data_IF_005416422924
#
_entry.id   IF_005416422924
#
_cell.length_a   1.000
_cell.length_b   1.000
_cell.length_c   1.000
_cell.angle_alpha   90.00
_cell.angle_beta   90.00
_cell.angle_gamma   90.00
#
_symmetry.space_group_name_H-M   'P 1'
#
loop_
_entity.id
_entity.type
_entity.pdbx_description
1 polymer ?
#
# COMPACT_ATOMS: atom_id res chain seq x y z
N UNK A 1 -26.08 2.81 -35.98
CA UNK A 1 -25.47 1.89 -34.92
C UNK A 1 -24.33 2.65 -34.97
N UNK A 2 -24.23 3.74 -34.86
CA UNK A 2 -22.51 4.41 -34.52
C UNK A 2 -22.43 5.12 -33.71
N UNK A 3 -23.05 5.22 -32.84
CA UNK A 3 -23.13 6.81 -31.76
C UNK A 3 -23.42 6.03 -30.22
N UNK A 4 -23.37 4.81 -30.05
CA UNK A 4 -23.17 4.60 -28.67
C UNK A 4 -21.51 3.36 -28.19
N UNK A 5 -20.87 3.85 -28.68
CA UNK A 5 -19.24 3.72 -28.37
C UNK A 5 -18.67 4.94 -27.65
N UNK A 6 -19.17 5.91 -27.69
CA UNK A 6 -18.33 7.33 -27.29
C UNK A 6 -18.80 7.35 -25.36
N UNK A 7 -20.17 6.62 -24.39
CA UNK A 7 -20.33 6.64 -23.53
C UNK A 7 -19.89 5.72 -22.77
N UNK A 8 -19.50 4.76 -23.32
CA UNK A 8 -18.85 3.22 -22.83
C UNK A 8 -17.23 3.42 -22.40
N UNK A 9 -16.87 4.18 -23.17
CA UNK A 9 -15.46 4.52 -22.81
C UNK A 9 -14.97 5.43 -21.64
N UNK A 10 -15.65 6.28 -21.51
CA UNK A 10 -15.49 7.27 -20.37
C UNK A 10 -15.74 6.79 -19.08
N UNK A 11 -16.99 5.31 -19.19
CA UNK A 11 -17.13 4.69 -17.91
C UNK A 11 -15.83 4.38 -17.10
N UNK A 12 -14.87 3.79 -17.81
CA UNK A 12 -13.75 2.61 -17.90
C UNK A 12 -12.65 3.73 -17.38
N UNK A 13 -12.66 4.97 -17.85
CA UNK A 13 -11.35 6.10 -17.82
C UNK A 13 -11.60 6.31 -15.98
N UNK A 14 -13.29 6.28 -15.45
CA UNK A 14 -13.09 6.93 -14.49
C UNK A 14 -13.37 5.93 -13.21
N UNK A 15 -12.93 4.76 -13.33
CA UNK A 15 -11.97 3.64 -12.43
C UNK A 15 -11.25 3.90 -12.03
N UNK A 16 -9.48 3.98 -12.56
CA UNK A 16 -8.57 3.97 -12.70
C UNK A 16 -7.86 4.89 -11.28
N UNK A 17 -9.14 5.50 -10.64
CA UNK A 17 -8.48 6.46 -9.57
C UNK A 17 -8.97 5.64 -8.39
N UNK A 18 -8.97 4.47 -7.97
CA UNK A 18 -8.98 3.32 -7.15
C UNK A 18 -7.43 3.98 -6.70
N UNK A 19 -7.06 4.80 -5.45
CA UNK A 19 -6.49 5.70 -4.71
C UNK A 19 -5.43 4.00 -4.15
N UNK A 20 -4.51 3.76 -4.42
CA UNK A 20 -3.57 2.61 -4.30
C UNK A 20 -3.43 2.58 -2.61
N UNK A 21 -4.55 2.46 -1.73
CA UNK A 21 -4.42 2.22 -0.51
C UNK A 21 -3.14 1.68 0.21
N UNK A 22 -2.16 1.99 0.66
CA UNK A 22 -0.96 1.20 1.15
C UNK A 22 -1.64 0.26 2.13
N UNK A 23 -0.73 -1.07 1.82
CA UNK A 23 -1.40 -2.48 2.86
C UNK A 23 -1.18 -2.19 4.13
N UNK A 24 0.02 -1.29 4.62
CA UNK A 24 0.38 -0.79 6.14
C UNK A 24 -0.81 0.32 7.12
N UNK A 25 -1.19 -0.32 8.00
CA UNK A 25 -1.58 0.93 9.29
C UNK A 25 -1.15 0.60 10.08
N UNK A 26 -1.14 1.60 10.75
CA UNK A 26 -0.28 1.59 12.17
C UNK A 26 -1.10 2.74 13.47
N UNK A 27 -1.31 1.99 14.94
CA UNK A 27 -2.46 2.70 15.51
C UNK A 27 -2.36 3.96 15.81
N UNK A 28 -1.06 4.42 16.04
CA UNK A 28 -0.37 6.18 16.31
C UNK A 28 -1.12 6.52 15.95
N UNK A 29 -1.11 6.69 14.14
CA UNK A 29 -1.44 7.48 12.86
C UNK A 29 -2.81 7.50 12.50
N UNK A 30 -3.96 7.98 13.10
CA UNK A 30 -4.94 7.61 12.60
C UNK A 30 -5.41 8.35 11.56
N UNK A 31 -4.44 9.70 10.99
CA UNK A 31 -4.62 10.50 10.36
C UNK A 31 -4.17 10.32 8.89
N UNK A 32 -4.89 10.02 8.01
CA UNK A 32 -4.29 9.21 6.38
C UNK A 32 -2.62 10.30 6.26
N UNK A 33 -3.02 11.21 6.35
CA UNK A 33 -1.65 11.78 5.67
C UNK A 33 -0.25 11.98 6.52
N UNK A 34 -0.59 12.13 8.14
CA UNK A 34 0.70 11.92 9.46
C UNK A 34 0.91 10.13 8.91
N UNK A 35 0.05 9.49 8.60
CA UNK A 35 0.78 7.97 8.55
C UNK A 35 1.46 6.95 7.15
N UNK A 36 0.90 8.43 5.80
CA UNK A 36 1.26 8.17 4.54
C UNK A 36 2.93 8.88 4.73
N UNK A 37 3.14 9.88 5.60
CA UNK A 37 3.94 10.80 5.92
C UNK A 37 5.29 9.31 6.79
N UNK A 38 4.86 8.75 7.70
CA UNK A 38 5.39 8.05 8.69
C UNK A 38 6.11 6.72 7.70
N UNK A 39 4.79 6.33 6.96
CA UNK A 39 5.06 5.19 6.52
C UNK A 39 6.31 5.34 5.23
N UNK A 40 6.43 6.18 4.56
CA UNK A 40 7.05 6.60 3.52
C UNK A 40 8.76 6.53 4.22
N UNK A 41 8.66 7.54 5.52
CA UNK A 41 9.90 7.24 6.46
C UNK A 41 10.69 6.25 6.63
N UNK A 42 9.53 5.38 7.22
CA UNK A 42 9.81 4.14 7.95
C UNK A 42 10.16 2.57 6.49
N UNK A 43 9.38 2.65 5.78
CA UNK A 43 9.48 1.99 4.66
C UNK A 43 11.16 2.32 3.66
N UNK A 44 11.46 3.66 3.97
CA UNK A 44 13.26 3.52 3.30
C UNK A 44 13.51 2.95 4.00
N UNK A 45 14.13 3.49 5.71
CA UNK A 45 14.67 2.73 6.49
C UNK A 45 14.59 1.49 6.60
N UNK A 46 13.42 0.79 6.43
CA UNK A 46 13.34 -0.85 6.50
C UNK A 46 14.01 -1.41 5.14
N UNK A 47 13.87 -0.48 4.37
CA UNK A 47 14.54 -1.12 2.97
C UNK A 47 15.77 -1.34 2.71
N UNK A 48 16.62 -0.05 3.22
CA UNK A 48 17.75 0.21 3.55
C UNK A 48 18.32 -0.84 4.76
N UNK A 49 17.68 -1.52 5.54
CA UNK A 49 18.72 -2.75 6.21
C UNK A 49 18.49 -3.57 5.23
N UNK A 50 17.58 -4.08 5.06
CA UNK A 50 17.01 -5.35 3.91
C UNK A 50 18.10 -5.37 3.18
N UNK A 51 18.22 -3.73 2.39
CA UNK A 51 19.45 -4.25 1.40
C UNK A 51 20.89 -4.28 1.80
N UNK A 52 21.19 -3.86 3.06
CA UNK A 52 22.34 -4.01 3.54
C UNK A 52 23.26 -5.45 4.25
N UNK A 53 21.75 -6.16 4.78
CA UNK A 53 21.21 -7.40 4.93
C UNK A 53 21.67 -8.70 4.23
N UNK A 54 21.12 -8.33 2.65
CA UNK A 54 20.92 -8.95 1.54
C UNK A 54 20.90 -8.15 0.28
N UNK A 55 22.27 -7.56 -0.22
CA UNK A 55 22.19 -6.55 -0.70
C UNK A 55 21.56 -6.63 -2.43
N UNK A 56 22.03 -8.13 -2.95
CA UNK A 56 21.71 -9.02 -4.20
C UNK A 56 20.33 -9.87 -4.00
N UNK A 57 19.65 -9.96 -3.17
CA UNK A 57 18.96 -11.56 -2.96
C UNK A 57 17.18 -10.38 -2.31
N UNK A 58 16.60 -10.20 -3.07
CA UNK A 58 15.02 -9.52 -3.19
C UNK A 58 14.11 -10.27 -2.26
N UNK A 59 13.96 -11.91 -2.77
CA UNK A 59 13.57 -12.93 -2.12
C UNK A 59 13.84 -12.48 -0.18
N UNK A 60 15.19 -12.63 0.02
CA UNK A 60 15.83 -12.46 1.57
C UNK A 60 15.20 -11.20 2.13
N UNK A 61 15.40 -9.93 1.18
CA UNK A 61 14.87 -8.85 1.84
C UNK A 61 13.41 -8.41 2.03
N UNK A 62 12.77 -9.33 1.47
CA UNK A 62 11.13 -8.84 1.78
C UNK A 62 10.56 -9.33 3.18
N UNK A 63 11.53 -10.73 3.82
CA UNK A 63 11.06 -10.95 5.21
C UNK A 63 11.83 -9.73 6.10
N UNK A 64 13.24 -9.33 6.04
CA UNK A 64 13.60 -8.94 6.82
C UNK A 64 12.73 -7.20 6.68
N UNK A 65 12.53 -6.70 5.47
CA UNK A 65 11.67 -5.13 5.62
C UNK A 65 10.52 -5.58 6.44
N UNK A 66 9.66 -6.56 6.38
CA UNK A 66 8.20 -6.89 6.86
C UNK A 66 8.70 -6.90 8.10
N UNK A 67 9.17 -7.86 8.74
CA UNK A 67 9.80 -7.53 9.83
C UNK A 67 10.36 -6.43 11.07
N UNK A 68 11.11 -5.79 9.80
CA UNK A 68 11.49 -4.09 10.13
C UNK A 68 10.01 -3.41 10.13
N UNK A 69 9.48 -3.71 9.88
CA UNK A 69 8.58 -2.01 9.64
C UNK A 69 7.20 -3.07 10.79
N UNK A 70 6.97 -4.20 11.13
CA UNK A 70 6.57 -4.84 11.96
C UNK A 70 6.93 -4.27 13.65
N UNK A 71 8.51 -4.30 13.57
CA UNK A 71 8.98 -4.05 14.50
C UNK A 71 8.98 -2.20 15.19
N UNK A 72 8.53 -1.67 13.85
CA UNK A 72 8.54 -0.38 13.98
C UNK A 72 6.75 0.45 14.46
N UNK A 73 5.92 -1.16 14.37
CA UNK A 73 4.69 -0.84 14.94
C UNK A 73 3.39 -1.20 14.10
N UNK A 74 4.02 -1.45 12.37
CA UNK A 74 3.22 -1.27 10.90
C UNK A 74 2.80 -2.52 10.54
N UNK A 75 1.53 -2.74 11.05
CA UNK A 75 0.71 -3.90 10.79
C UNK A 75 0.15 -3.83 8.95
N UNK A 76 0.59 -5.20 8.04
CA UNK A 76 -0.32 -5.06 6.54
C UNK A 76 -1.37 -5.83 7.03
N UNK A 77 -2.53 -5.27 6.56
CA UNK A 77 -3.65 -5.01 6.42
C UNK A 77 -3.81 -6.92 5.63
N UNK A 78 -4.53 -7.21 6.00
CA UNK A 78 -4.92 -8.59 4.95
C UNK A 78 -5.83 -8.65 4.09
N UNK A 79 -5.83 -9.21 2.95
CA UNK A 79 -6.57 -8.49 1.73
C UNK A 79 -8.04 -9.52 1.93
N UNK A 80 -8.43 -8.59 2.36
CA UNK A 80 -9.99 -8.95 3.10
C UNK A 80 -10.49 -7.75 4.45
N UNK A 81 -9.69 -7.13 4.74
CA UNK A 81 -9.85 -6.34 5.96
C UNK A 81 -10.81 -4.85 5.59
N UNK A 82 -11.39 -5.06 3.90
CA UNK A 82 -11.78 -3.82 3.26
C UNK A 82 -12.73 -3.78 2.22
N UNK A 83 -14.07 -4.33 2.75
CA UNK A 83 -14.90 -4.63 2.00
C UNK A 83 -15.91 -5.23 2.70
N UNK A 84 -16.53 -4.05 4.18
CA UNK A 84 -18.44 -4.12 4.26
C UNK A 84 -18.94 -2.29 3.36
N UNK A 85 -18.95 -2.63 2.58
CA UNK A 85 -20.09 -2.16 1.69
C UNK A 85 -21.74 -2.34 2.44
N UNK A 86 -22.35 -1.74 3.26
CA UNK A 86 -23.29 -2.19 4.06
C UNK A 86 -23.51 -0.89 5.16
N UNK A 87 -24.50 0.23 4.80
CA UNK A 87 -25.85 -0.14 4.12
C UNK A 87 -26.31 1.50 3.27
#
# INVERSE_FOLDING_TARGET
MRRLLLPLMLICAAGLLTACASPWVHPDYPKRKQAEFHLDKDATDCNIVASEEFPLSKNKQLPVFEKCMQDKGWTKRERGDGMSFGD
#
